data_IF_475787867827
#
_entry.id   IF_475787867827
#
_cell.length_a   1.000
_cell.length_b   1.000
_cell.length_c   1.000
_cell.angle_alpha   90.00
_cell.angle_beta   90.00
_cell.angle_gamma   90.00
#
_symmetry.space_group_name_H-M   'P 1'
#
loop_
_entity.id
_entity.type
_entity.pdbx_description
1 polymer ?
#
# COMPACT_ATOMS: atom_id res chain seq x y z
N UNK A 1 18.87 -3.61 -4.83
CA UNK A 1 17.59 -3.58 -4.53
C UNK A 1 16.74 -3.67 -5.99
N UNK A 2 15.57 -3.81 -6.13
CA UNK A 2 14.68 -3.87 -7.58
C UNK A 2 13.25 -3.22 -7.69
N UNK A 3 12.91 -2.84 -8.67
CA UNK A 3 11.60 -1.83 -8.57
C UNK A 3 10.73 -3.04 -9.94
N UNK A 4 9.72 -3.88 -9.55
CA UNK A 4 9.54 -4.81 -10.45
C UNK A 4 8.00 -4.10 -11.07
N UNK A 5 8.22 -3.95 -12.54
CA UNK A 5 7.61 -3.85 -13.04
C UNK A 5 6.05 -4.85 -13.68
N UNK A 6 4.91 -4.89 -12.94
CA UNK A 6 3.76 -5.85 -13.43
C UNK A 6 2.81 -6.00 -14.43
N UNK A 7 3.05 -7.00 -14.99
CA UNK A 7 1.71 -7.33 -16.18
C UNK A 7 0.40 -6.85 -16.26
N UNK A 8 0.02 -8.00 -14.99
CA UNK A 8 -1.45 -7.66 -14.08
C UNK A 8 -1.86 -6.27 -14.21
N UNK A 9 -1.06 -5.32 -13.61
CA UNK A 9 -1.24 -3.87 -13.07
C UNK A 9 -1.16 -3.56 -13.88
N UNK A 10 -0.61 -3.37 -15.11
CA UNK A 10 -0.58 -3.05 -16.79
C UNK A 10 -1.89 -3.27 -17.19
N UNK A 11 -2.31 -4.17 -17.33
CA UNK A 11 -3.57 -4.24 -17.99
C UNK A 11 -4.77 -4.00 -17.34
N UNK A 12 -4.69 -3.87 -16.08
CA UNK A 12 -6.07 -3.33 -15.53
C UNK A 12 -5.71 -1.55 -15.61
N UNK A 13 -4.68 -1.16 -16.09
CA UNK A 13 -4.43 0.24 -16.96
C UNK A 13 -3.93 0.84 -15.76
N UNK A 14 -3.57 0.44 -14.51
CA UNK A 14 -2.69 1.15 -13.22
C UNK A 14 -0.94 2.02 -13.71
N UNK A 15 -0.86 2.82 -13.68
CA UNK A 15 0.42 3.26 -14.00
C UNK A 15 1.09 4.25 -12.74
N UNK A 16 2.11 4.07 -12.51
CA UNK A 16 3.29 3.19 -13.53
C UNK A 16 2.64 1.73 -12.98
N UNK A 17 3.01 0.62 -13.52
CA UNK A 17 2.45 -0.79 -13.24
C UNK A 17 3.71 -1.46 -12.40
N UNK A 18 3.78 -0.68 -10.88
CA UNK A 18 5.15 -1.18 -10.30
C UNK A 18 4.24 -2.17 -8.86
N UNK A 19 4.69 -3.30 -8.78
CA UNK A 19 3.99 -4.36 -8.22
C UNK A 19 5.20 -3.75 -7.02
N UNK A 20 4.91 -3.43 -5.26
CA UNK A 20 5.60 -3.95 -4.26
C UNK A 20 5.91 -4.69 -3.63
N UNK A 21 5.04 -5.39 -3.45
CA UNK A 21 5.34 -6.67 -2.72
C UNK A 21 6.76 -7.52 -3.59
N UNK A 22 7.34 -7.51 -4.82
CA UNK A 22 9.09 -8.34 -4.71
C UNK A 22 9.88 -6.92 -5.17
N UNK A 23 9.00 -5.71 -5.04
CA UNK A 23 9.86 -4.19 -4.88
C UNK A 23 10.78 -4.32 -3.39
N UNK A 24 12.33 -3.74 -3.47
CA UNK A 24 12.74 -3.39 -2.81
C UNK A 24 14.13 -2.61 -2.49
N UNK A 25 13.85 -1.74 -1.62
CA UNK A 25 15.08 -0.83 -1.49
C UNK A 25 16.19 -1.26 -0.68
N UNK A 26 17.16 -1.39 -0.81
CA UNK A 26 18.18 -1.72 0.36
C UNK A 26 18.48 -0.60 1.19
N UNK A 27 18.35 0.59 0.71
CA UNK A 27 18.87 1.81 1.49
C UNK A 27 17.88 2.66 2.00
N UNK A 28 16.34 2.57 1.64
CA UNK A 28 15.94 3.01 2.08
C UNK A 28 15.57 3.46 3.61
N UNK A 29 16.17 2.39 4.69
CA UNK A 29 16.19 2.89 6.23
C UNK A 29 17.19 4.09 6.68
N UNK A 30 18.26 4.35 5.12
CA UNK A 30 19.43 5.24 5.74
C UNK A 30 18.74 6.73 4.65
N UNK A 31 17.34 6.51 4.42
CA UNK A 31 17.12 7.78 3.74
C UNK A 31 15.70 8.41 3.80
N UNK A 32 14.89 8.09 4.96
CA UNK A 32 14.13 7.98 5.47
C UNK A 32 13.95 8.17 7.06
N UNK A 33 13.06 9.05 7.30
CA UNK A 33 12.79 9.78 9.06
C UNK A 33 13.04 11.28 8.97
N UNK A 34 13.79 11.43 10.66
CA UNK A 34 13.33 12.63 11.25
C UNK A 34 14.87 13.46 10.32
N UNK A 35 14.71 14.43 9.82
CA UNK A 35 15.73 15.35 9.11
C UNK A 35 16.35 15.06 7.64
N UNK A 36 15.34 14.24 7.00
CA UNK A 36 14.90 13.29 6.00
C UNK A 36 13.87 13.86 4.65
N UNK A 37 12.66 13.55 5.71
CA UNK A 37 11.38 13.52 5.00
C UNK A 37 10.45 13.19 6.01
N UNK A 38 10.02 12.27 7.03
CA UNK A 38 9.49 12.54 7.80
C UNK A 38 9.34 11.26 8.81
N UNK A 39 8.57 11.69 10.14
CA UNK A 39 9.40 11.11 11.69
C UNK A 39 8.29 9.95 11.21
N UNK A 40 7.10 9.98 10.75
CA UNK A 40 6.62 8.19 10.42
C UNK A 40 6.65 7.72 9.23
N UNK A 41 7.47 8.03 8.36
CA UNK A 41 7.35 7.43 7.12
C UNK A 41 8.00 5.74 7.31
N UNK A 42 8.70 5.26 7.87
CA UNK A 42 8.99 4.28 8.18
C UNK A 42 7.93 2.97 8.93
N UNK A 43 7.08 3.66 9.53
CA UNK A 43 5.77 3.10 10.34
C UNK A 43 4.68 2.53 8.88
N UNK A 44 4.40 4.09 8.38
CA UNK A 44 3.25 4.03 7.27
C UNK A 44 3.90 3.15 6.25
N UNK A 45 4.93 3.53 5.51
CA UNK A 45 5.52 2.19 4.68
C UNK A 45 5.24 0.53 5.36
N UNK A 46 5.79 0.13 6.10
CA UNK A 46 5.75 -1.36 6.46
C UNK A 46 4.21 -1.61 6.78
N UNK A 47 3.44 -0.54 7.24
CA UNK A 47 2.07 -1.10 7.35
C UNK A 47 1.35 -1.21 6.45
N UNK A 48 1.54 -0.29 5.38
CA UNK A 48 1.01 -0.17 4.15
C UNK A 48 1.42 -1.55 3.09
N UNK A 49 2.84 -1.96 3.23
CA UNK A 49 3.09 -3.44 2.83
C UNK A 49 2.49 -4.21 2.61
N UNK A 50 1.78 -4.25 4.81
CA UNK A 50 1.72 -5.84 5.49
C UNK A 50 -0.07 -5.82 5.00
N UNK A 51 -0.62 -4.55 4.91
CA UNK A 51 -2.03 -4.26 4.72
C UNK A 51 -2.26 -4.75 3.15
N UNK A 52 -1.41 -4.63 1.94
CA UNK A 52 -1.30 -4.95 0.69
C UNK A 52 -0.65 -6.22 0.40
N UNK A 53 -0.28 -6.72 1.11
CA UNK A 53 -0.12 -8.29 1.32
C UNK A 53 -1.03 -9.04 1.87
N UNK A 54 -1.23 -8.66 2.76
CA UNK A 54 -2.92 -9.18 3.63
C UNK A 54 -4.00 -9.42 2.10
N UNK A 55 -4.54 -8.04 1.82
CA UNK A 55 -5.03 -7.73 0.82
C UNK A 55 -5.21 -8.52 -0.26
N UNK A 56 -3.78 -9.12 -0.95
CA UNK A 56 -3.62 -9.74 -1.97
C UNK A 56 -4.24 -11.38 -1.84
N UNK A 57 -3.54 -11.65 -0.74
CA UNK A 57 -4.26 -13.29 -0.43
C UNK A 57 -5.64 -12.93 -0.21
N UNK A 58 -6.13 -12.15 0.78
CA UNK A 58 -7.60 -11.87 0.59
C UNK A 58 -8.24 -11.59 -0.77
N UNK A 59 -7.85 -11.40 -1.55
CA UNK A 59 -8.44 -11.26 -3.42
C UNK A 59 -8.02 -12.33 -3.46
N UNK A 60 -6.81 -13.37 -3.30
CA UNK A 60 -7.21 -14.73 -3.81
C UNK A 60 -8.04 -15.83 -3.42
N UNK A 61 -8.01 -15.53 -1.61
CA UNK A 61 -9.31 -16.10 -1.21
C UNK A 61 -10.49 -15.88 -1.76
N UNK A 62 -10.95 -14.31 -1.88
CA UNK A 62 -12.25 -14.23 -2.40
C UNK A 62 -12.21 -15.27 -3.86
N UNK A 63 -11.38 -15.15 -4.44
CA UNK A 63 -11.98 -16.19 -5.83
C UNK A 63 -11.76 -17.49 -5.71
N UNK A 64 -11.65 -18.20 -4.65
CA UNK A 64 -11.51 -19.46 -4.46
C UNK A 64 -13.30 -19.59 -3.40
N UNK A 65 -13.35 -18.98 -2.26
CA UNK A 65 -14.11 -19.47 -1.53
C UNK A 65 -15.64 -18.38 -1.83
N UNK A 66 -15.31 -17.27 -2.34
CA UNK A 66 -16.83 -16.36 -2.63
C UNK A 66 -16.24 -15.14 -1.82
N UNK A 67 -17.12 -14.21 -1.87
CA UNK A 67 -17.10 -13.06 -1.64
C UNK A 67 -17.77 -13.27 0.02
N UNK A 68 -19.45 -14.25 0.18
CA UNK A 68 -19.86 -13.95 0.71
C UNK A 68 -18.98 -15.07 2.48
N UNK A 69 -18.69 -15.67 2.17
CA UNK A 69 -17.54 -15.99 3.22
C UNK A 69 -16.13 -15.13 3.79
N UNK A 70 -16.23 -13.69 3.60
CA UNK A 70 -14.86 -12.60 4.33
C UNK A 70 -15.48 -12.22 5.26
N UNK A 71 -14.72 -12.34 6.62
CA UNK A 71 -14.69 -11.37 7.06
C UNK A 71 -15.12 -9.83 7.22
N UNK A 72 -15.60 -8.92 7.66
CA UNK A 72 -15.49 -7.57 7.56
C UNK A 72 -14.32 -7.13 7.58
N UNK A 73 -13.01 -7.26 8.50
CA UNK A 73 -11.89 -6.94 7.90
C UNK A 73 -11.60 -7.07 6.87
N UNK A 74 -11.68 -8.73 6.29
CA UNK A 74 -11.01 -8.81 5.06
C UNK A 74 -11.71 -8.00 4.08
N UNK A 75 -12.86 -7.26 4.04
CA UNK A 75 -13.53 -6.84 3.03
C UNK A 75 -13.23 -5.15 3.15
N UNK A 76 -12.91 -4.83 4.32
CA UNK A 76 -11.81 -3.40 4.62
C UNK A 76 -10.38 -3.53 3.72
N UNK A 77 -9.64 -4.97 3.73
CA UNK A 77 -7.96 -5.35 3.07
C UNK A 77 -8.42 -5.16 1.66
N UNK A 78 -9.70 -5.89 1.38
CA UNK A 78 -9.92 -5.61 -0.30
C UNK A 78 -10.34 -4.48 -0.83
N UNK A 79 -10.73 -3.11 -0.04
CA UNK A 79 -11.26 -2.44 -0.71
C UNK A 79 -9.78 -1.13 -0.73
N UNK A 80 -8.69 -1.79 0.56
CA UNK A 80 -7.47 -0.93 0.66
C UNK A 80 -6.95 -1.26 -0.43
N UNK A 81 -6.78 -2.46 -1.27
CA UNK A 81 -6.02 -2.93 -2.00
C UNK A 81 -6.91 -2.54 -3.41
N UNK A 82 -8.07 -2.07 -3.50
CA UNK A 82 -8.36 -1.47 -5.19
C UNK A 82 -8.13 0.18 -4.64
N UNK A 83 -8.42 0.71 -3.63
CA UNK A 83 -7.68 1.77 -3.40
C UNK A 83 -6.08 2.17 -3.14
N UNK A 84 -5.41 1.13 -2.58
CA UNK A 84 -3.97 1.37 -3.12
C UNK A 84 -3.74 1.48 -4.32
N UNK A 85 -3.82 0.57 -5.10
CA UNK A 85 -4.23 0.10 -6.39
C UNK A 85 -4.37 1.61 -7.47
N UNK A 86 -5.60 2.06 -7.18
CA UNK A 86 -5.86 3.41 -8.15
C UNK A 86 -5.59 4.31 -7.66
N UNK A 87 -4.97 5.13 -6.30
CA UNK A 87 -4.99 6.29 -6.03
C UNK A 87 -3.58 6.11 -5.21
N UNK A 88 -2.99 5.03 -4.85
CA UNK A 88 -1.43 5.39 -4.24
C UNK A 88 -0.91 5.19 -5.37
N UNK A 89 -0.45 4.28 -6.31
CA UNK A 89 0.14 3.52 -6.97
C UNK A 89 -0.36 4.50 -8.22
N UNK A 90 -1.19 4.60 -8.83
CA UNK A 90 -1.25 5.72 -9.58
C UNK A 90 -1.47 6.71 -9.75
N UNK A 91 -0.44 7.40 -10.75
CA UNK A 91 0.09 8.23 -11.06
C UNK A 91 0.13 8.79 -12.43
N UNK A 92 -0.24 10.06 -12.50
CA UNK A 92 -0.05 10.18 -14.05
C UNK A 92 0.98 10.58 -14.71
N UNK A 93 1.38 10.19 -15.64
CA UNK A 93 3.25 10.13 -16.57
C UNK A 93 3.60 11.99 -16.52
N UNK A 94 2.53 13.25 -16.07
CA UNK A 94 3.45 14.12 -16.37
C UNK A 94 2.86 14.83 -14.43
N UNK A 95 2.36 13.49 -14.10
CA UNK A 95 1.83 14.09 -12.10
C UNK A 95 3.34 13.65 -11.65
N UNK A 96 3.78 15.25 -10.86
CA UNK A 96 5.03 15.20 -10.05
C UNK A 96 4.53 15.19 -8.35
N UNK A 97 4.34 14.41 -7.88
CA UNK A 97 4.30 13.90 -6.43
C UNK A 97 5.17 13.98 -5.29
N UNK A 98 5.10 14.84 -4.80
CA UNK A 98 6.15 15.10 -3.68
C UNK A 98 6.60 13.95 -2.71
N UNK A 99 7.07 13.98 -1.70
CA UNK A 99 7.32 12.76 -0.43
C UNK A 99 5.82 12.80 0.53
N UNK A 100 5.61 14.01 0.66
CA UNK A 100 4.58 14.66 1.84
C UNK A 100 3.37 14.21 1.29
N UNK A 101 3.07 14.44 0.33
CA UNK A 101 1.85 14.81 -0.52
C UNK A 101 1.51 13.01 -0.55
N UNK A 102 2.82 12.02 -0.86
CA UNK A 102 2.79 10.54 -0.93
C UNK A 102 2.27 9.48 0.55
N UNK A 103 3.00 11.02 1.68
CA UNK A 103 2.39 10.28 3.21
C UNK A 103 1.16 10.61 3.32
N UNK A 104 0.71 11.93 3.14
CA UNK A 104 -0.61 12.30 3.14
C UNK A 104 -2.04 11.03 2.74
N UNK A 105 -1.66 10.62 1.12
CA UNK A 105 -2.15 9.75 0.53
C UNK A 105 -2.39 8.48 1.38
N UNK A 106 -1.13 7.89 1.96
CA UNK A 106 -1.00 6.84 2.68
C UNK A 106 -1.51 7.05 3.55
N UNK A 107 -1.63 8.06 4.83
CA UNK A 107 -2.77 8.23 5.96
C UNK A 107 -4.25 7.90 5.59
N UNK A 108 -4.54 8.59 3.96
CA UNK A 108 -6.02 8.85 3.63
C UNK A 108 -6.32 7.05 3.60
N UNK A 109 -5.45 6.70 2.98
CA UNK A 109 -5.66 4.63 2.90
C UNK A 109 -5.75 4.41 4.08
N UNK A 110 -5.06 4.47 4.92
CA UNK A 110 -4.67 3.54 6.32
C UNK A 110 -5.95 4.24 7.08
N UNK A 111 -6.88 5.03 7.11
CA UNK A 111 -8.14 5.86 7.99
C UNK A 111 -9.26 4.32 7.21
N UNK A 112 -8.69 3.70 6.44
CA UNK A 112 -10.10 2.81 6.05
C UNK A 112 -10.06 1.97 7.12
N UNK A 113 -8.83 1.53 8.15
CA UNK A 113 -8.77 0.51 9.29
C UNK A 113 -9.34 1.43 10.40
N UNK A 114 -9.80 0.26 11.44
CA UNK A 114 -9.80 0.87 12.34
C UNK A 114 -8.33 0.48 13.31
N UNK A 115 -7.84 1.44 14.98
CA UNK A 115 -6.67 1.43 15.11
C UNK A 115 -6.12 0.43 15.76
N UNK A 116 -7.33 -0.69 15.94
CA UNK A 116 -6.74 -2.03 16.14
C UNK A 116 -6.07 -2.87 15.17
N UNK A 117 -6.07 -2.67 13.66
CA UNK A 117 -5.30 -3.07 12.82
C UNK A 117 -4.15 -2.70 12.05
N UNK A 118 -3.83 -1.44 12.75
CA UNK A 118 -2.58 -0.98 12.40
C UNK A 118 -1.50 -1.13 13.32
N UNK A 119 -1.31 -2.64 12.97
CA UNK A 119 -0.38 -3.47 14.00
C UNK A 119 1.26 -2.51 14.08
N UNK A 120 1.86 -1.84 13.15
CA UNK A 120 3.18 -1.20 12.66
C UNK A 120 3.07 -0.31 12.73
N UNK A 121 2.05 0.76 13.45
CA UNK A 121 1.92 1.56 13.44
C UNK A 121 2.33 2.34 14.86
N UNK A 122 3.19 2.77 15.92
CA UNK A 122 3.24 2.93 17.34
C UNK A 122 1.96 3.64 17.90
N UNK A 123 1.22 3.18 18.73
CA UNK A 123 0.38 3.96 19.86
C UNK A 123 0.78 5.01 20.47
N UNK A 124 0.48 6.28 20.24
CA UNK A 124 1.11 7.35 20.41
C UNK A 124 -0.26 8.15 21.53
#
# INVERSE_FOLDING_TARGET
GQVFVDRPLHNRQIYPPINVLPSLSRLMKSGIGKGMTRADHPNVSDQLYANYAIGQDTRAMKAVVGEEALSEDEHKYLEFTDKFESKFLTQGAYENRDIFTSLDIAWTLLRIFPQELLKKIPQK
#
